data_IF_021170913170
#
_entry.id   IF_021170913170
#
_cell.length_a   1.000
_cell.length_b   1.000
_cell.length_c   1.000
_cell.angle_alpha   90.00
_cell.angle_beta   90.00
_cell.angle_gamma   90.00
#
_symmetry.space_group_name_H-M   'P 1'
#
loop_
_entity.id
_entity.type
_entity.pdbx_description
1 polymer ?
#
# COMPACT_ATOMS: atom_id res chain seq x y z
N UNK A 1 -18.56 -9.63 26.32
CA UNK A 1 -18.61 -9.09 25.21
C UNK A 1 -18.74 -8.00 25.51
N UNK A 2 -18.11 -6.95 25.45
CA UNK A 2 -17.82 -5.16 25.94
C UNK A 2 -18.54 -4.64 24.58
N UNK A 3 -19.53 -3.81 24.89
CA UNK A 3 -19.75 -2.89 23.09
C UNK A 3 -20.39 -1.58 23.89
N UNK A 4 -19.70 -0.94 22.67
CA UNK A 4 -19.06 0.56 22.19
C UNK A 4 -20.72 0.63 21.50
N UNK A 5 -21.22 2.07 21.99
CA UNK A 5 -22.53 2.70 20.92
C UNK A 5 -22.02 4.09 20.59
N UNK A 6 -21.64 4.15 19.23
CA UNK A 6 -21.40 4.81 18.14
C UNK A 6 -19.81 5.39 18.13
N UNK A 7 -18.92 5.40 19.21
CA UNK A 7 -17.95 5.61 19.58
C UNK A 7 -17.67 5.27 20.83
N UNK A 8 -16.35 3.87 21.23
CA UNK A 8 -15.79 3.69 22.42
C UNK A 8 -15.75 5.06 22.94
N UNK A 9 -16.07 5.17 24.19
CA UNK A 9 -15.71 6.51 25.13
C UNK A 9 -14.02 6.33 25.63
N UNK A 10 -13.41 7.68 25.68
CA UNK A 10 -12.19 8.16 25.52
C UNK A 10 -11.59 8.22 24.52
N UNK A 11 -12.23 8.15 23.08
CA UNK A 11 -11.59 8.58 21.75
C UNK A 11 -12.33 9.50 21.52
N UNK A 12 -11.81 10.22 20.88
CA UNK A 12 -12.54 11.51 20.70
C UNK A 12 -12.38 11.80 19.09
N UNK A 13 -13.18 12.81 18.48
CA UNK A 13 -13.61 12.76 16.78
C UNK A 13 -12.62 12.94 16.17
N UNK A 14 -11.15 12.76 16.59
CA UNK A 14 -10.39 12.66 15.32
C UNK A 14 -9.80 11.38 15.67
N UNK A 15 -10.19 10.60 16.62
CA UNK A 15 -9.37 9.20 16.85
C UNK A 15 -8.28 9.10 17.98
N UNK A 16 -7.92 9.78 18.71
CA UNK A 16 -7.09 9.96 19.34
C UNK A 16 -7.85 9.59 20.94
N UNK A 17 -6.48 8.96 21.70
CA UNK A 17 -7.13 8.32 23.06
C UNK A 17 -6.32 9.38 23.74
N UNK A 18 -7.46 9.86 25.06
CA UNK A 18 -6.92 11.09 25.63
C UNK A 18 -5.91 10.44 26.68
N UNK A 19 -6.64 9.39 27.48
CA UNK A 19 -5.88 8.89 28.52
C UNK A 19 -6.32 7.37 28.57
N UNK A 20 -7.51 7.06 28.75
CA UNK A 20 -8.01 5.99 28.84
C UNK A 20 -9.36 5.37 27.84
N UNK A 21 -9.07 4.46 27.18
CA UNK A 21 -10.44 4.06 26.47
C UNK A 21 -11.38 3.04 26.78
N UNK A 22 -12.32 2.92 26.59
CA UNK A 22 -13.50 1.34 26.53
C UNK A 22 -12.44 0.92 25.53
N UNK A 23 -12.08 0.19 25.78
CA UNK A 23 -11.86 -1.41 24.85
C UNK A 23 -13.15 -2.55 24.93
N UNK A 24 -13.59 -2.03 23.53
CA UNK A 24 -14.92 -2.82 22.79
C UNK A 24 -14.41 -4.00 22.02
N UNK A 25 -15.58 -5.43 22.34
CA UNK A 25 -15.67 -5.93 21.61
C UNK A 25 -16.02 -6.02 20.29
N UNK A 26 -17.20 -4.90 20.30
CA UNK A 26 -18.13 -4.54 19.20
C UNK A 26 -18.24 -3.34 19.25
N UNK A 27 -18.47 -2.41 18.12
CA UNK A 27 -18.51 -1.07 18.21
C UNK A 27 -19.74 -1.09 17.57
N UNK A 28 -21.01 -0.53 17.45
CA UNK A 28 -21.87 -0.07 16.69
C UNK A 28 -22.25 1.51 16.72
N UNK A 29 -21.67 1.88 15.48
CA UNK A 29 -21.59 3.20 14.91
C UNK A 29 -22.99 3.51 14.08
N UNK A 30 -23.05 4.48 14.70
CA UNK A 30 -24.77 5.43 14.19
C UNK A 30 -24.82 6.11 12.84
N UNK A 31 -25.42 5.39 12.11
CA UNK A 31 -25.67 5.81 10.72
C UNK A 31 -24.83 5.89 9.55
N UNK A 32 -23.56 5.95 9.72
CA UNK A 32 -22.53 6.01 9.17
C UNK A 32 -20.67 5.65 9.73
N UNK A 33 -20.15 5.19 9.27
CA UNK A 33 -18.67 4.86 9.56
C UNK A 33 -18.45 6.24 9.41
N UNK A 34 -17.13 6.09 10.74
CA UNK A 34 -16.75 7.70 11.08
C UNK A 34 -15.39 7.25 11.12
N UNK A 35 -14.18 8.16 10.53
CA UNK A 35 -12.78 8.02 10.06
C UNK A 35 -12.65 8.02 11.72
N UNK A 36 -12.64 8.53 13.00
CA UNK A 36 -12.08 8.25 13.89
C UNK A 36 -12.10 6.88 14.73
N UNK A 37 -13.03 5.66 14.12
CA UNK A 37 -12.78 4.50 14.48
C UNK A 37 -11.59 3.85 14.18
N UNK A 38 -11.12 4.81 12.65
CA UNK A 38 -9.94 3.59 11.45
C UNK A 38 -8.72 4.47 11.95
N UNK A 39 -8.48 4.88 12.81
CA UNK A 39 -7.36 5.32 13.17
C UNK A 39 -5.86 4.79 13.82
N UNK A 40 -4.75 4.57 13.86
CA UNK A 40 -3.80 3.70 14.13
C UNK A 40 -4.05 3.51 15.48
N UNK A 41 -4.19 4.44 16.63
CA UNK A 41 -4.71 4.66 18.08
C UNK A 41 -5.92 3.69 18.64
N UNK A 42 -7.31 4.26 17.47
CA UNK A 42 -8.79 3.66 17.89
C UNK A 42 -8.83 2.19 17.96
N UNK A 43 -7.74 1.72 16.88
CA UNK A 43 -8.24 0.13 16.30
C UNK A 43 -8.55 -0.79 16.72
N UNK A 44 -7.34 -0.42 18.51
CA UNK A 44 -7.27 -1.48 19.58
C UNK A 44 -8.22 -1.37 20.57
N UNK A 45 -9.34 -0.39 20.36
CA UNK A 45 -10.39 -0.29 21.47
C UNK A 45 -12.03 -0.46 20.74
N UNK A 46 -11.77 -0.23 19.19
CA UNK A 46 -12.99 -0.39 18.99
C UNK A 46 -13.38 -2.42 18.32
N UNK A 47 -12.98 -2.93 18.15
CA UNK A 47 -13.48 -4.13 18.26
C UNK A 47 -13.96 -4.50 16.45
N UNK A 48 -14.91 -4.98 16.43
CA UNK A 48 -15.62 -5.22 14.86
C UNK A 48 -16.52 -3.77 14.53
N UNK A 49 -16.50 -3.79 13.99
CA UNK A 49 -17.69 -2.54 13.69
C UNK A 49 -18.39 -2.67 12.60
N UNK A 50 -20.28 -2.28 13.41
CA UNK A 50 -20.86 -2.16 12.69
C UNK A 50 -22.09 -1.48 12.72
N UNK A 51 -22.41 -1.27 11.56
CA UNK A 51 -23.16 0.78 11.10
C UNK A 51 -24.58 0.11 11.56
N UNK A 52 -24.99 0.59 12.65
CA UNK A 52 -26.56 1.05 12.96
C UNK A 52 -27.38 1.79 11.69
N UNK A 53 -28.76 0.87 11.25
CA UNK A 53 -29.15 1.61 10.20
C UNK A 53 -30.34 2.44 11.16
N UNK A 54 -30.21 4.40 10.67
CA UNK A 54 -30.66 4.85 11.82
C UNK A 54 -32.64 4.80 11.05
N UNK A 55 -32.75 4.40 10.30
CA UNK A 55 -34.43 4.24 9.70
C UNK A 55 -34.55 5.71 8.90
N UNK A 56 -34.00 6.17 8.46
CA UNK A 56 -33.98 7.74 7.67
C UNK A 56 -32.83 7.31 6.57
N UNK A 57 -33.43 8.50 5.50
CA UNK A 57 -32.35 8.50 4.35
C UNK A 57 -30.94 9.15 4.73
N UNK A 58 -30.25 8.31 3.74
CA UNK A 58 -28.59 8.65 4.50
C UNK A 58 -28.31 9.93 3.80
N UNK A 59 -28.91 10.64 3.01
CA UNK A 59 -28.70 12.25 1.98
C UNK A 59 -29.35 12.94 2.75
N UNK A 60 -30.25 12.80 3.89
CA UNK A 60 -30.25 13.87 5.39
C UNK A 60 -29.13 14.20 6.20
N UNK A 61 -27.83 13.25 6.13
CA UNK A 61 -26.64 12.84 7.08
C UNK A 61 -25.86 12.72 6.89
N UNK A 62 -25.59 11.88 5.79
CA UNK A 62 -24.07 11.55 5.40
C UNK A 62 -23.93 12.65 4.20
N UNK A 63 -22.68 13.28 4.33
CA UNK A 63 -22.07 14.22 3.82
C UNK A 63 -20.96 13.46 2.69
N UNK A 64 -20.22 14.32 1.26
CA UNK A 64 -19.64 13.88 0.50
C UNK A 64 -18.37 13.31 1.56
N UNK A 65 -17.64 12.27 1.47
CA UNK A 65 -16.24 12.40 1.46
C UNK A 65 -15.22 11.62 0.86
N UNK A 66 -13.89 12.43 1.52
CA UNK A 66 -13.17 11.67 -0.22
C UNK A 66 -11.91 10.17 0.98
N UNK A 67 -12.91 10.10 1.93
CA UNK A 67 -12.73 8.49 2.87
C UNK A 67 -12.96 7.48 2.17
N UNK A 68 -12.57 6.43 2.10
CA UNK A 68 -13.68 4.93 1.68
C UNK A 68 -12.77 3.79 2.27
N UNK A 69 -13.86 2.98 2.86
CA UNK A 69 -13.30 1.79 3.34
C UNK A 69 -13.55 0.76 2.42
N UNK A 70 -12.24 0.27 1.79
CA UNK A 70 -12.47 -1.08 0.75
C UNK A 70 -13.25 -2.22 1.66
N UNK A 71 -13.73 -2.87 1.31
CA UNK A 71 -15.33 -3.95 1.15
C UNK A 71 -14.60 -5.23 0.48
N UNK A 72 -15.06 -6.60 0.85
CA UNK A 72 -15.10 -7.41 0.12
C UNK A 72 -15.78 -7.18 -1.60
N UNK A 73 -16.75 -6.44 -1.66
CA UNK A 73 -17.62 -5.99 -2.42
C UNK A 73 -16.74 -4.92 -3.84
N UNK A 74 -15.97 -4.62 -3.17
CA UNK A 74 -14.68 -3.93 -4.13
C UNK A 74 -13.51 -4.31 -4.53
N UNK A 75 -13.57 -5.79 -4.45
CA UNK A 75 -12.40 -6.32 -4.87
C UNK A 75 -12.78 -6.85 -6.12
N UNK A 76 -11.83 -6.24 -6.93
CA UNK A 76 -11.83 -6.83 -8.28
C UNK A 76 -10.44 -7.98 -8.61
N UNK A 77 -10.49 -9.45 -8.44
CA UNK A 77 -9.48 -10.05 -8.01
C UNK A 77 -9.11 -10.60 -9.29
N UNK A 78 -7.90 -10.45 -10.12
CA UNK A 78 -7.48 -11.34 -11.65
C UNK A 78 -7.60 -12.49 -11.88
N UNK A 79 -9.29 -12.76 -11.91
CA UNK A 79 -9.36 -14.19 -12.36
C UNK A 79 -8.97 -14.04 -14.27
N UNK A 80 -8.88 -15.43 -14.19
CA UNK A 80 -8.53 -15.76 -15.27
C UNK A 80 -9.68 -16.93 -16.21
N UNK A 81 -10.65 -15.50 -16.34
CA UNK A 81 -11.75 -15.74 -16.91
C UNK A 81 -11.63 -16.18 -18.32
N UNK A 82 -10.62 -15.50 -19.22
CA UNK A 82 -10.65 -15.77 -20.90
C UNK A 82 -10.20 -17.15 -20.79
N UNK A 83 -11.51 -18.15 -21.89
CA UNK A 83 -10.83 -19.43 -22.21
C UNK A 83 -9.87 -19.26 -23.17
N UNK A 84 -9.59 -18.20 -24.42
CA UNK A 84 -8.92 -18.19 -25.14
C UNK A 84 -7.73 -17.14 -24.71
N UNK A 85 -6.45 -17.66 -23.71
CA UNK A 85 -5.87 -16.77 -22.80
C UNK A 85 -4.27 -17.75 -23.57
N UNK A 86 -3.40 -16.79 -22.89
CA UNK A 86 -1.98 -17.08 -23.13
C UNK A 86 -1.32 -16.41 -21.99
N UNK A 87 -0.31 -16.77 -21.25
CA UNK A 87 0.49 -16.13 -20.77
C UNK A 87 0.61 -15.00 -20.44
N UNK A 88 1.28 -14.34 -21.64
CA UNK A 88 1.29 -13.08 -21.77
C UNK A 88 -0.19 -12.45 -21.82
N UNK A 89 -1.12 -12.43 -21.79
CA UNK A 89 -2.65 -12.05 -21.72
C UNK A 89 -2.27 -11.63 -20.29
N UNK A 90 -1.82 -11.75 -19.06
CA UNK A 90 -1.61 -11.59 -17.52
C UNK A 90 -0.68 -10.89 -17.26
N UNK A 91 0.12 -9.76 -18.31
CA UNK A 91 0.65 -9.32 -17.79
C UNK A 91 2.38 -9.61 -17.38
N UNK A 92 3.00 -8.94 -17.95
CA UNK A 92 4.51 -9.32 -17.58
C UNK A 92 5.18 -8.59 -16.37
N UNK A 93 5.33 -9.05 -15.76
CA UNK A 93 6.21 -8.10 -14.43
C UNK A 93 7.98 -7.85 -14.62
N UNK A 94 8.21 -7.07 -14.63
CA UNK A 94 9.58 -7.33 -14.29
C UNK A 94 10.14 -6.78 -12.70
N UNK A 95 10.81 -7.59 -11.99
CA UNK A 95 11.11 -7.39 -10.73
C UNK A 95 12.88 -6.49 -10.07
N UNK A 96 13.25 -5.71 -9.81
CA UNK A 96 14.42 -5.36 -9.85
C UNK A 96 14.92 -6.08 -8.22
N UNK A 97 15.87 -6.98 -8.86
CA UNK A 97 16.47 -7.42 -7.28
C UNK A 97 17.88 -6.96 -6.99
N UNK A 98 18.12 -6.25 -6.16
CA UNK A 98 19.01 -6.00 -5.88
C UNK A 98 20.52 -6.94 -4.84
N UNK A 99 21.20 -6.26 -3.94
CA UNK A 99 22.46 -7.28 -2.80
C UNK A 99 21.67 -8.02 -2.10
N UNK A 100 20.23 -7.95 -1.53
CA UNK A 100 19.29 -8.06 -0.77
C UNK A 100 18.31 -9.31 -1.17
N UNK A 101 18.67 -10.03 -2.16
CA UNK A 101 18.37 -10.97 -2.86
C UNK A 101 17.04 -11.56 -2.61
N UNK A 102 16.28 -11.75 -0.87
CA UNK A 102 15.34 -12.82 -0.39
C UNK A 102 13.78 -11.92 -0.75
N UNK A 103 14.04 -10.70 -0.33
CA UNK A 103 12.74 -9.82 -0.69
C UNK A 103 12.28 -9.56 -2.19
N UNK A 104 12.88 -9.25 -2.80
CA UNK A 104 12.76 -9.65 -4.78
C UNK A 104 12.13 -10.94 -4.87
N UNK A 105 12.56 -11.69 -4.38
CA UNK A 105 12.49 -13.20 -4.44
C UNK A 105 10.64 -13.48 -4.06
N UNK A 106 10.82 -13.08 -2.40
CA UNK A 106 9.74 -13.21 -2.46
C UNK A 106 8.44 -12.26 -3.02
N UNK A 107 8.91 -11.24 -3.52
CA UNK A 107 8.08 -10.24 -4.27
C UNK A 107 7.34 -10.92 -5.48
N UNK A 108 8.11 -11.79 -6.27
CA UNK A 108 8.75 -12.42 -7.85
C UNK A 108 7.88 -13.41 -7.59
N UNK A 109 7.61 -14.27 -6.56
CA UNK A 109 6.41 -15.26 -5.84
C UNK A 109 5.69 -15.08 -5.54
N UNK A 110 5.05 -13.66 -4.93
CA UNK A 110 3.72 -13.35 -4.37
C UNK A 110 3.35 -12.93 -5.83
N UNK A 111 3.45 -12.13 -6.66
CA UNK A 111 3.00 -11.65 -7.69
C UNK A 111 2.65 -12.43 -8.93
N UNK A 112 4.08 -13.73 -8.84
CA UNK A 112 3.27 -15.13 -9.94
C UNK A 112 1.36 -15.66 -9.24
N UNK A 113 2.09 -15.75 -7.93
CA UNK A 113 0.90 -16.31 -6.80
C UNK A 113 -0.27 -15.69 -6.69
N UNK A 114 -0.19 -14.46 -7.12
CA UNK A 114 -1.32 -13.24 -7.19
C UNK A 114 -2.19 -13.41 -8.74
N UNK A 115 -1.42 -13.92 -9.67
CA UNK A 115 -1.74 -14.15 -10.80
C UNK A 115 -1.15 -13.28 -12.06
N UNK A 116 0.27 -13.22 -11.95
CA UNK A 116 1.02 -12.45 -13.41
C UNK A 116 1.03 -13.67 -14.22
N UNK A 117 0.62 -13.04 -15.32
CA UNK A 117 1.00 -13.91 -16.79
C UNK A 117 2.80 -14.53 -16.66
N UNK A 118 3.65 -14.17 -16.39
CA UNK A 118 4.85 -13.86 -16.75
C UNK A 118 5.34 -12.75 -16.10
N UNK A 119 6.88 -13.73 -15.15
CA UNK A 119 7.27 -12.67 -14.23
C UNK A 119 9.29 -13.13 -14.45
N UNK A 120 9.65 -11.64 -15.02
CA UNK A 120 11.10 -11.98 -15.29
C UNK A 120 11.63 -11.13 -13.40
N UNK A 121 13.06 -11.54 -13.20
CA UNK A 121 13.69 -10.92 -12.02
C UNK A 121 15.24 -10.59 -13.04
N UNK A 122 15.41 -9.56 -12.86
CA UNK A 122 16.55 -8.50 -13.57
C UNK A 122 17.75 -8.23 -12.37
N UNK A 123 18.40 -9.00 -12.24
CA UNK A 123 19.65 -9.32 -11.26
C UNK A 123 20.98 -9.22 -11.94
N UNK A 124 22.28 -8.25 -12.05
CA UNK A 124 23.44 -8.78 -12.59
C UNK A 124 24.28 -9.92 -12.06
N UNK A 125 23.66 -10.83 -10.73
CA UNK A 125 24.00 -11.71 -10.08
C UNK A 125 23.11 -13.17 -10.29
N UNK A 126 23.93 -13.85 -10.68
CA UNK A 126 23.19 -15.44 -11.07
C UNK A 126 22.18 -15.47 -9.38
N UNK A 127 20.76 -16.00 -9.70
CA UNK A 127 19.81 -16.11 -8.22
C UNK A 127 19.58 -17.40 -8.63
N UNK A 128 19.54 -18.31 -7.12
CA UNK A 128 18.40 -19.28 -7.51
C UNK A 128 17.04 -18.99 -7.71
N UNK A 129 16.35 -19.45 -8.50
CA UNK A 129 14.89 -19.38 -8.67
C UNK A 129 14.13 -20.03 -9.28
N UNK A 130 13.28 -20.12 -8.26
CA UNK A 130 12.31 -21.46 -9.01
C UNK A 130 11.72 -21.31 -10.49
N UNK A 131 11.81 -22.45 -11.48
CA UNK A 131 11.73 -22.79 -13.03
C UNK A 131 10.84 -21.99 -13.58
N UNK A 132 9.94 -21.25 -13.18
CA UNK A 132 8.51 -20.59 -14.03
C UNK A 132 9.15 -19.29 -13.25
N UNK A 133 10.17 -18.95 -12.64
CA UNK A 133 10.12 -17.37 -12.78
C UNK A 133 11.76 -17.02 -13.84
N UNK A 134 11.68 -16.85 -14.93
CA UNK A 134 12.48 -15.96 -15.73
C UNK A 134 13.91 -15.07 -14.75
N UNK A 135 15.46 -15.17 -15.40
CA UNK A 135 16.26 -13.93 -15.18
C UNK A 135 16.73 -13.04 -16.15
N UNK A 136 16.91 -12.12 -16.17
CA UNK A 136 17.35 -11.48 -16.98
C UNK A 136 17.99 -10.02 -16.39
N UNK A 137 19.15 -9.43 -17.31
CA UNK A 137 20.29 -8.32 -17.32
C UNK A 137 18.83 -7.16 -17.54
N UNK A 138 18.41 -7.11 -18.13
CA UNK A 138 17.43 -5.54 -18.77
C UNK A 138 15.95 -6.14 -19.13
N UNK A 139 15.21 -5.32 -18.73
CA UNK A 139 13.91 -4.72 -19.13
C UNK A 139 13.35 -5.54 -19.95
N UNK A 140 12.66 -6.49 -20.23
CA UNK A 140 11.54 -7.50 -20.80
C UNK A 140 11.17 -6.23 -22.23
N UNK A 141 11.16 -6.80 -22.98
CA UNK A 141 10.43 -5.98 -24.76
C UNK A 141 8.46 -5.74 -24.05
N UNK A 142 8.23 -7.10 -23.42
CA UNK A 142 6.90 -6.63 -23.42
C UNK A 142 6.49 -6.81 -21.69
N UNK A 143 7.54 -5.86 -20.84
CA UNK A 143 7.01 -5.63 -19.71
C UNK A 143 5.84 -4.21 -19.46
N UNK A 144 5.19 -5.37 -18.43
CA UNK A 144 3.62 -4.27 -18.31
C UNK A 144 3.84 -3.54 -17.29
N UNK A 145 5.00 -4.32 -16.28
CA UNK A 145 4.64 -3.46 -15.06
C UNK A 145 6.38 -3.62 -14.26
N UNK A 146 6.94 -2.51 -13.24
CA UNK A 146 8.36 -2.82 -12.61
C UNK A 146 8.19 -3.16 -11.25
N UNK A 147 8.39 -3.66 -10.70
CA UNK A 147 8.67 -3.70 -9.13
C UNK A 147 9.85 -3.67 -8.54
N UNK A 148 10.15 -2.31 -7.65
CA UNK A 148 11.51 -2.36 -7.55
C UNK A 148 11.77 -1.42 -5.99
N UNK A 149 12.85 -1.75 -5.21
CA UNK A 149 12.95 -1.57 -3.87
C UNK A 149 13.36 -2.22 -2.91
N UNK A 150 12.40 -3.74 -3.44
CA UNK A 150 12.73 -4.67 -2.10
C UNK A 150 13.91 -5.21 -1.59
N UNK A 151 14.79 -4.48 -1.07
CA UNK A 151 16.22 -4.90 -1.03
C UNK A 151 16.96 -4.86 -1.92
N UNK A 152 17.13 -3.32 -2.37
CA UNK A 152 18.12 -3.35 -3.47
C UNK A 152 19.55 -2.94 -3.29
N UNK A 153 19.39 -2.10 -1.77
CA UNK A 153 21.45 -2.18 -1.37
C UNK A 153 21.65 -1.21 -1.71
N UNK A 154 22.57 -1.40 -2.20
CA UNK A 154 23.61 -1.10 -3.09
C UNK A 154 23.53 -0.97 -4.50
N UNK A 155 23.06 0.34 -5.31
CA UNK A 155 22.48 0.22 -6.50
C UNK A 155 23.33 1.57 -7.33
N UNK A 156 22.83 1.30 -8.85
CA UNK A 156 23.32 2.81 -9.25
C UNK A 156 21.96 3.98 -9.97
N UNK A 157 22.04 4.90 -9.11
CA UNK A 157 20.88 6.05 -9.54
C UNK A 157 20.48 6.05 -10.93
N UNK A 158 22.12 6.02 -11.70
CA UNK A 158 21.50 6.59 -12.98
C UNK A 158 20.80 5.40 -13.72
N UNK A 159 20.93 4.12 -13.73
CA UNK A 159 20.16 2.87 -13.56
C UNK A 159 18.87 2.88 -12.98
N UNK A 160 18.55 3.24 -11.73
CA UNK A 160 17.27 3.32 -11.47
C UNK A 160 16.51 4.92 -12.01
N UNK A 161 16.84 5.67 -12.01
CA UNK A 161 16.53 6.66 -13.16
C UNK A 161 16.00 6.59 -14.18
N UNK A 162 16.28 6.03 -15.01
CA UNK A 162 16.11 5.75 -16.39
C UNK A 162 14.87 4.86 -16.30
N UNK A 163 15.10 3.79 -15.52
CA UNK A 163 13.36 2.99 -15.04
C UNK A 163 12.54 3.52 -14.42
N UNK A 164 12.86 4.54 -13.81
CA UNK A 164 11.83 5.13 -13.07
C UNK A 164 11.43 5.96 -14.01
N UNK A 165 12.27 6.44 -15.41
CA UNK A 165 11.48 7.72 -16.38
C UNK A 165 10.71 6.69 -16.99
N UNK A 166 10.60 5.67 -17.38
CA UNK A 166 9.81 5.04 -18.41
C UNK A 166 8.17 5.00 -17.90
N UNK A 167 7.58 4.76 -18.98
CA UNK A 167 5.73 5.10 -19.10
C UNK A 167 5.23 3.88 -18.17
N UNK A 168 6.27 2.67 -17.74
CA UNK A 168 5.87 1.26 -17.39
C UNK A 168 5.31 1.74 -16.02
N UNK A 169 3.99 1.08 -15.88
CA UNK A 169 3.40 1.13 -14.17
C UNK A 169 4.35 0.59 -13.58
N UNK A 170 4.89 1.83 -12.10
CA UNK A 170 5.42 0.76 -11.26
C UNK A 170 5.34 0.59 -9.69
N UNK A 171 5.78 -0.10 -9.28
CA UNK A 171 5.50 -0.31 -7.85
C UNK A 171 6.83 -0.08 -6.96
N UNK A 172 6.91 0.95 -5.84
CA UNK A 172 7.89 1.24 -5.13
C UNK A 172 8.10 1.45 -4.00
N UNK A 173 8.86 0.33 -3.74
CA UNK A 173 9.14 -0.63 -2.14
C UNK A 173 10.10 0.21 -1.48
N UNK A 174 10.36 -0.27 -0.49
CA UNK A 174 11.44 -0.28 0.79
C UNK A 174 12.74 0.99 0.79
N UNK A 175 13.66 0.29 0.07
CA UNK A 175 15.07 1.12 0.33
C UNK A 175 14.93 2.42 -1.03
N UNK A 176 14.10 2.39 -1.46
CA UNK A 176 13.55 3.68 -2.85
C UNK A 176 13.33 4.93 -1.72
N UNK A 177 12.42 4.48 -0.93
CA UNK A 177 12.00 5.56 0.04
C UNK A 177 13.26 6.44 1.34
N UNK A 178 13.95 6.21 0.97
CA UNK A 178 15.68 7.13 1.39
C UNK A 178 16.27 7.66 0.65
N UNK A 179 15.97 7.75 -0.69
CA UNK A 179 17.01 8.54 -1.74
C UNK A 179 15.78 9.46 -2.13
N UNK A 180 16.56 10.64 -2.19
CA UNK A 180 15.60 12.14 -2.62
C UNK A 180 15.47 11.81 -4.58
N UNK A 181 15.80 10.72 -5.12
CA UNK A 181 15.26 10.27 -6.68
C UNK A 181 13.84 10.30 -6.43
N UNK A 182 13.11 9.43 -5.82
CA UNK A 182 12.01 8.96 -5.76
C UNK A 182 11.08 9.79 -6.25
N UNK A 183 11.10 11.43 -5.18
CA UNK A 183 10.76 12.37 -5.42
C UNK A 183 10.50 13.52 -6.53
N UNK A 184 11.40 12.71 -7.75
CA UNK A 184 11.63 13.15 -9.20
C UNK A 184 10.49 12.68 -9.98
N UNK A 185 9.84 11.75 -9.58
CA UNK A 185 8.89 10.64 -10.11
C UNK A 185 7.51 10.65 -9.66
N UNK A 186 6.92 11.34 -8.80
CA UNK A 186 5.95 11.30 -8.01
C UNK A 186 5.00 11.87 -8.97
N UNK A 187 4.75 12.30 -10.33
CA UNK A 187 3.73 12.51 -11.13
C UNK A 187 3.69 11.69 -12.29
N UNK A 188 4.36 10.46 -12.09
CA UNK A 188 4.31 9.32 -12.98
C UNK A 188 3.25 8.26 -12.31
N UNK A 189 2.84 6.95 -13.25
CA UNK A 189 2.27 6.14 -13.14
C UNK A 189 3.26 4.92 -11.88
N UNK A 190 2.86 5.39 -10.55
CA UNK A 190 3.27 4.86 -9.59
C UNK A 190 2.44 4.18 -8.18
N UNK A 191 3.08 3.10 -8.04
CA UNK A 191 2.21 2.71 -6.26
C UNK A 191 3.28 2.61 -5.70
N UNK A 192 3.02 3.47 -4.06
CA UNK A 192 4.24 3.79 -3.20
C UNK A 192 3.77 2.51 -2.03
N UNK A 193 4.48 1.60 -1.83
CA UNK A 193 3.89 1.01 -0.07
C UNK A 193 4.59 1.01 0.98
N UNK A 194 4.87 2.64 1.25
CA UNK A 194 5.90 3.23 2.58
C UNK A 194 5.16 2.42 3.87
N UNK A 195 5.97 1.44 4.48
CA UNK A 195 6.14 1.50 5.99
C UNK A 195 5.98 2.85 6.87
N UNK A 196 5.75 3.18 8.35
CA UNK A 196 5.70 4.57 8.75
C UNK A 196 6.78 5.04 8.34
N UNK A 197 7.92 4.33 8.88
CA UNK A 197 9.40 5.10 8.91
C UNK A 197 9.55 5.45 7.85
N UNK A 198 9.22 4.56 6.32
CA UNK A 198 9.94 4.63 5.39
C UNK A 198 8.56 6.34 4.60
N UNK A 199 7.16 6.44 5.04
CA UNK A 199 6.69 7.28 4.50
C UNK A 199 7.06 8.80 5.57
N UNK A 200 7.39 8.94 6.74
CA UNK A 200 7.94 10.08 7.22
C UNK A 200 9.66 9.96 6.50
N UNK A 201 10.48 9.30 6.16
CA UNK A 201 11.20 9.92 5.03
C UNK A 201 11.12 10.21 3.84
N UNK A 202 10.07 9.67 3.05
CA UNK A 202 9.40 10.52 1.91
C UNK A 202 8.80 11.77 2.27
N UNK A 203 8.12 11.54 3.12
CA UNK A 203 7.27 13.52 3.66
C UNK A 203 8.66 13.88 3.98
N UNK A 204 9.60 14.07 4.38
CA UNK A 204 11.14 14.79 4.90
C UNK A 204 11.81 14.90 3.10
N UNK A 205 11.71 14.15 2.32
CA UNK A 205 13.01 14.01 1.33
C UNK A 205 11.97 15.13 0.24
N UNK A 206 10.61 14.77 -0.06
CA UNK A 206 9.86 15.85 -0.53
C UNK A 206 9.27 17.06 0.05
N UNK A 207 10.09 17.29 0.80
CA UNK A 207 10.21 18.92 1.96
C UNK A 207 8.52 19.01 1.96
N UNK A 208 7.62 18.25 2.56
CA UNK A 208 6.25 17.99 2.72
C UNK A 208 5.80 18.41 4.31
N UNK A 209 7.39 17.46 5.11
CA UNK A 209 7.14 17.74 7.00
C UNK A 209 8.03 16.87 7.31
N UNK A 210 8.58 17.38 8.22
CA UNK A 210 9.40 16.69 9.00
C UNK A 210 9.56 16.05 10.61
N UNK A 211 8.57 14.88 10.20
CA UNK A 211 7.53 14.12 11.60
C UNK A 211 8.40 13.00 11.61
N UNK A 212 8.09 12.63 12.83
CA UNK A 212 8.25 11.13 13.48
C UNK A 212 6.97 9.94 13.33
N UNK A 213 7.39 8.65 13.56
CA UNK A 213 6.33 7.82 13.58
C UNK A 213 5.08 8.20 14.03
N UNK A 214 5.64 8.46 15.73
CA UNK A 214 4.71 8.92 16.51
C UNK A 214 2.99 9.73 15.80
N UNK A 215 4.45 10.93 15.82
CA UNK A 215 3.29 12.11 14.86
C UNK A 215 2.57 11.60 13.83
N UNK A 216 3.13 11.03 12.66
CA UNK A 216 2.69 10.13 11.58
C UNK A 216 1.32 9.57 12.44
N UNK A 217 1.28 8.32 13.03
CA UNK A 217 0.72 7.23 13.75
C UNK A 217 -0.73 8.15 13.82
N UNK A 218 -0.62 9.68 14.59
CA UNK A 218 -1.51 10.22 15.40
C UNK A 218 -2.18 11.28 14.44
N UNK A 219 -1.94 11.44 13.32
CA UNK A 219 -2.45 12.28 12.46
C UNK A 219 -2.17 12.15 10.82
N UNK A 220 -2.06 10.49 10.85
CA UNK A 220 -2.52 9.89 9.16
C UNK A 220 -2.81 10.11 7.71
N UNK A 221 -4.21 10.49 8.34
CA UNK A 221 -5.10 10.96 7.38
C UNK A 221 -4.61 12.33 6.78
N UNK A 222 -4.02 13.03 7.47
CA UNK A 222 -3.22 14.29 7.46
C UNK A 222 -2.53 14.07 6.65
N UNK A 223 -1.41 13.39 6.85
CA UNK A 223 -0.31 13.40 6.18
C UNK A 223 -0.54 12.58 4.81
N UNK A 224 -1.22 11.90 4.37
CA UNK A 224 -1.80 10.93 3.37
C UNK A 224 -2.41 11.92 2.28
N UNK A 225 -3.14 13.13 2.45
CA UNK A 225 -3.77 14.18 2.04
C UNK A 225 -3.25 14.85 1.47
N UNK A 226 -1.85 14.85 1.89
CA UNK A 226 -1.12 16.08 1.25
C UNK A 226 -0.06 15.53 0.74
#
# INVERSE_FOLDING_TARGET
IKIACDISSGINNIGQVESIAFEADITITMGALKTSLFTDLAKDYVGEIIVANLGVQRNLYEVESNKYLLEASDMKLPFRNKKNAHKGTYGHLNVIVGSKKGAGIIASKAAFGFGAGLLSVISKEDLDLPYHIMQTDTISENCTAIAMGMGLGKYDKEEIRKLLNTDIPKIIDADLFYDELICEFLDKEIVLTPHPKEFCSLLKLCKIADIDVIELQNNRFKYVEE
#
